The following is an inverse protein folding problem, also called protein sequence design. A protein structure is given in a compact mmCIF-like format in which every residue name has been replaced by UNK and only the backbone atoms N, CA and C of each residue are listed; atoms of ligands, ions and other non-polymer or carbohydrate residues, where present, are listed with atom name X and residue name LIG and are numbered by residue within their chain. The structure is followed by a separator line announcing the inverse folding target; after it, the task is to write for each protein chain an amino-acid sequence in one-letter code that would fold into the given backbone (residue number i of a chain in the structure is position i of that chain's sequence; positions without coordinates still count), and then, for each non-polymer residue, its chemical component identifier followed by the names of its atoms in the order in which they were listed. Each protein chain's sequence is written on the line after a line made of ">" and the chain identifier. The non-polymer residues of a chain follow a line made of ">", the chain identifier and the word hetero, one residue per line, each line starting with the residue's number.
data_IF_842497566900
#
_entry.id   IF_842497566900
#
_cell.length_a   1.000
_cell.length_b   1.000
_cell.length_c   1.000
_cell.angle_alpha   90.00
_cell.angle_beta   90.00
_cell.angle_gamma   90.00
#
_symmetry.space_group_name_H-M   'P 1'
#
loop_
_entity.id
_entity.type
_entity.pdbx_description
1 polymer ?
#
# COMPACT_ATOMS: atom_id res chain seq x y z
N UNK A 1 -15.85 -8.06 -22.41
CA UNK A 1 -16.87 -7.18 -21.39
C UNK A 1 -15.55 -6.86 -19.85
N UNK A 2 -15.88 -5.33 -20.49
CA UNK A 2 -14.97 -4.47 -19.05
C UNK A 2 -16.09 -5.10 -17.88
N UNK A 3 -15.11 -5.64 -16.74
CA UNK A 3 -15.94 -5.75 -15.60
C UNK A 3 -16.35 -4.31 -14.81
N UNK A 4 -17.16 -4.45 -13.72
CA UNK A 4 -17.38 -3.28 -13.04
C UNK A 4 -16.26 -2.58 -12.34
N UNK A 5 -16.24 -1.26 -12.25
CA UNK A 5 -15.38 -0.65 -11.73
C UNK A 5 -13.46 -0.81 -12.31
N UNK A 6 -13.52 -0.44 -14.18
CA UNK A 6 -12.32 -0.20 -14.05
C UNK A 6 -12.71 1.46 -14.28
N UNK A 7 -10.95 2.05 -13.47
CA UNK A 7 -11.16 3.14 -13.39
C UNK A 7 -10.68 4.47 -14.82
N UNK A 8 -11.48 4.34 -15.26
CA UNK A 8 -11.78 5.82 -16.79
C UNK A 8 -11.71 6.90 -16.41
N UNK A 9 -11.30 7.21 -14.96
CA UNK A 9 -10.75 8.72 -14.77
C UNK A 9 -9.61 8.94 -14.73
N UNK A 10 -8.74 7.81 -13.98
CA UNK A 10 -6.84 7.57 -14.12
C UNK A 10 -6.93 7.82 -15.53
N UNK A 11 -7.80 6.64 -16.51
CA UNK A 11 -6.47 7.12 -17.88
C UNK A 11 -7.07 7.84 -19.10
N UNK A 12 -8.30 8.97 -18.57
CA UNK A 12 -8.57 10.02 -19.34
C UNK A 12 -7.71 11.11 -18.94
N UNK A 13 -7.19 11.31 -18.02
CA UNK A 13 -6.08 12.40 -17.28
C UNK A 13 -5.04 12.02 -17.48
N UNK A 14 -4.67 11.06 -17.84
CA UNK A 14 -3.17 10.35 -18.25
C UNK A 14 -3.53 10.64 -19.49
N UNK A 15 -4.46 10.25 -20.35
CA UNK A 15 -4.30 10.69 -21.76
C UNK A 15 -4.10 12.21 -22.39
N UNK A 16 -4.97 13.10 -21.27
CA UNK A 16 -4.61 14.83 -21.05
C UNK A 16 -3.26 14.79 -20.59
N UNK A 17 -2.58 14.52 -20.19
CA UNK A 17 -1.41 14.44 -19.73
C UNK A 17 -0.27 14.53 -20.83
N UNK A 18 -0.58 13.19 -21.37
CA UNK A 18 0.53 12.91 -22.12
C UNK A 18 0.31 13.56 -23.42
N UNK A 19 -1.36 14.07 -23.97
CA UNK A 19 -1.28 15.18 -24.76
C UNK A 19 -0.79 16.71 -24.60
N UNK A 20 -0.99 17.24 -23.46
CA UNK A 20 -0.63 17.96 -23.16
C UNK A 20 1.27 18.54 -23.01
N UNK A 21 1.54 17.36 -22.42
CA UNK A 21 2.92 17.22 -22.58
C UNK A 21 4.33 16.67 -23.69
N UNK A 22 3.42 15.87 -24.15
CA UNK A 22 4.09 14.95 -25.46
C UNK A 22 3.24 15.23 -26.76
N UNK A 23 2.25 15.67 -26.45
CA UNK A 23 1.68 15.75 -28.29
C UNK A 23 1.44 14.23 -28.40
N UNK A 24 0.80 13.16 -27.66
CA UNK A 24 0.62 11.71 -28.11
C UNK A 24 -0.40 11.28 -27.78
N UNK A 25 -1.33 10.25 -27.70
CA UNK A 25 -2.18 9.37 -26.94
C UNK A 25 -1.72 7.91 -26.82
N UNK A 26 -2.33 7.31 -26.29
CA UNK A 26 -1.82 5.56 -25.89
C UNK A 26 -3.21 4.99 -26.54
N UNK A 27 -3.19 4.24 -27.56
CA UNK A 27 -4.40 3.68 -27.92
C UNK A 27 -5.11 3.24 -26.78
N UNK A 28 -6.41 2.89 -27.06
CA UNK A 28 -6.74 2.10 -25.89
C UNK A 28 -8.56 1.32 -26.59
N UNK A 29 -8.23 -0.04 -26.19
CA UNK A 29 -9.15 -1.00 -27.15
C UNK A 29 -9.68 -1.11 -25.27
N UNK A 30 -11.28 -0.92 -25.64
CA UNK A 30 -11.62 -1.07 -24.14
C UNK A 30 -10.83 -0.98 -22.60
N UNK A 31 -10.67 -1.97 -21.59
CA UNK A 31 -9.88 -1.90 -20.79
C UNK A 31 -8.33 -2.50 -20.86
N UNK A 32 -7.87 -2.95 -21.68
CA UNK A 32 -6.80 -3.35 -22.22
C UNK A 32 -5.32 -2.26 -21.52
N UNK A 33 -5.62 -0.72 -22.43
CA UNK A 33 -4.35 0.07 -21.62
C UNK A 33 -4.54 0.37 -20.22
N UNK A 34 -5.46 0.00 -19.58
CA UNK A 34 -5.39 0.13 -18.26
C UNK A 34 -4.80 -0.62 -17.61
N UNK A 35 -5.41 -2.23 -17.94
CA UNK A 35 -4.43 -3.58 -17.66
C UNK A 35 -2.62 -3.94 -17.71
N UNK A 36 -2.64 -2.87 -19.01
CA UNK A 36 -0.86 -2.87 -18.93
C UNK A 36 -0.66 -2.25 -18.03
N UNK A 37 -1.33 -1.15 -17.81
CA UNK A 37 -0.52 0.26 -16.45
C UNK A 37 -0.43 -0.50 -15.38
N UNK A 38 -1.64 -1.05 -14.79
CA UNK A 38 -1.82 -2.25 -13.57
C UNK A 38 -0.64 -3.14 -13.28
N UNK A 39 -0.46 -3.79 -14.94
CA UNK A 39 0.30 -4.87 -14.66
C UNK A 39 1.87 -4.17 -14.62
N UNK A 40 2.39 -3.32 -15.19
CA UNK A 40 3.41 -2.62 -15.17
C UNK A 40 3.90 -1.89 -13.53
N UNK A 41 2.55 -1.80 -13.06
CA UNK A 41 3.45 -1.42 -11.64
C UNK A 41 3.62 -2.51 -10.80
N UNK A 42 2.63 -3.50 -11.21
CA UNK A 42 2.86 -5.11 -10.89
C UNK A 42 4.29 -5.43 -11.06
N UNK A 43 4.52 -5.52 -11.54
CA UNK A 43 6.09 -5.84 -12.69
C UNK A 43 7.13 -5.14 -12.01
N UNK A 44 6.65 -3.91 -11.88
CA UNK A 44 7.61 -2.71 -11.59
C UNK A 44 8.33 -2.96 -10.11
N UNK A 45 6.81 -3.46 -8.80
CA UNK A 45 7.13 -3.72 -7.86
C UNK A 45 7.85 -5.69 -7.59
N UNK A 46 7.51 -6.29 -8.32
CA UNK A 46 8.39 -8.01 -8.12
C UNK A 46 9.67 -6.95 -8.70
N UNK A 47 10.17 -6.19 -9.90
CA UNK A 47 11.71 -5.97 -10.26
C UNK A 47 12.29 -5.44 -8.87
N UNK A 48 11.10 -4.83 -8.24
CA UNK A 48 12.20 -4.47 -7.28
C UNK A 48 13.28 -4.74 -5.69
N UNK A 49 11.59 -6.39 -5.60
CA UNK A 49 12.06 -6.75 -4.46
C UNK A 49 12.51 -6.09 -3.60
N UNK A 50 11.02 -5.08 -2.91
CA UNK A 50 11.20 -4.02 -1.71
C UNK A 50 9.67 -4.94 -1.25
N UNK A 51 8.71 -5.91 -1.72
CA UNK A 51 7.93 -6.59 -1.21
C UNK A 51 6.96 -5.53 -0.53
N UNK A 52 6.25 -4.70 -1.31
CA UNK A 52 5.48 -3.78 -1.38
C UNK A 52 4.06 -4.04 -0.66
N UNK A 53 4.05 -5.51 -1.34
CA UNK A 53 2.50 -5.54 -1.60
C UNK A 53 2.01 -7.06 -0.44
N UNK A 54 3.33 -7.36 -0.16
CA UNK A 54 3.44 -7.91 1.36
C UNK A 54 3.25 -7.39 2.00
N UNK A 55 4.08 -6.33 2.25
CA UNK A 55 4.09 -5.35 3.52
C UNK A 55 2.54 -4.62 3.74
N UNK A 56 2.34 -3.69 2.67
CA UNK A 56 0.62 -3.13 2.82
C UNK A 56 -0.22 -4.04 3.21
N UNK A 57 -0.50 -5.51 2.55
CA UNK A 57 -1.09 -6.70 2.54
C UNK A 57 -1.53 -7.12 4.54
N UNK A 58 -0.14 -7.18 4.67
CA UNK A 58 0.26 -7.48 5.82
C UNK A 58 0.09 -7.04 7.24
N UNK A 59 0.25 -5.54 7.19
CA UNK A 59 -0.15 -4.29 7.15
C UNK A 59 -1.57 -4.22 7.90
N UNK A 60 -2.62 -4.44 6.86
CA UNK A 60 -4.13 -4.73 7.54
C UNK A 60 -4.14 -5.81 8.01
N UNK A 61 -3.76 -6.66 7.60
CA UNK A 61 -4.27 -8.44 8.48
C UNK A 61 -3.92 -8.49 9.97
N UNK A 62 -2.69 -7.51 10.49
CA UNK A 62 -2.27 -7.44 11.02
C UNK A 62 -3.07 -6.95 12.00
N UNK A 63 -3.85 -5.82 11.81
CA UNK A 63 -5.00 -5.39 12.61
C UNK A 63 -6.74 -5.79 12.21
N UNK A 64 -6.79 -6.04 11.12
CA UNK A 64 -8.30 -6.10 10.43
C UNK A 64 -9.36 -6.82 11.70
N UNK A 65 -9.00 -8.15 12.03
CA UNK A 65 -9.64 -8.99 13.01
C UNK A 65 -8.91 -9.09 14.47
N UNK A 66 -7.84 -7.88 15.03
CA UNK A 66 -7.49 -8.25 16.03
C UNK A 66 -7.83 -6.96 17.26
N UNK A 67 -8.94 -6.93 17.66
CA UNK A 67 -9.35 -5.51 18.30
C UNK A 67 -8.56 -5.08 19.45
N UNK A 68 -7.72 -6.18 19.86
CA UNK A 68 -6.64 -5.78 20.85
C UNK A 68 -5.51 -5.00 20.54
N UNK A 69 -5.22 -5.32 19.46
CA UNK A 69 -3.94 -4.74 18.83
C UNK A 69 -4.47 -3.82 18.34
N UNK A 70 -5.07 -3.45 18.00
CA UNK A 70 -6.47 -2.17 16.89
C UNK A 70 -6.19 -1.10 18.17
N UNK A 71 -6.87 -1.86 18.98
CA UNK A 71 -6.71 -1.35 20.58
C UNK A 71 -4.93 0.02 20.68
N UNK A 72 -4.41 -1.17 20.88
CA UNK A 72 -2.87 -1.08 21.37
C UNK A 72 -2.41 0.06 20.14
N UNK A 73 -2.86 -0.27 19.16
CA UNK A 73 -1.77 0.79 17.85
C UNK A 73 -2.78 2.18 17.92
N UNK A 74 -4.07 2.54 18.44
CA UNK A 74 -4.72 3.81 18.66
C UNK A 74 -4.35 4.23 19.70
N UNK A 75 -3.77 3.57 20.81
CA UNK A 75 -3.27 4.29 21.96
C UNK A 75 -1.84 4.72 21.93
N UNK A 76 -1.26 4.53 20.50
CA UNK A 76 -0.18 5.18 20.42
C UNK A 76 -0.01 6.23 19.68
N UNK A 77 -1.32 6.16 18.77
CA UNK A 77 -1.75 7.03 17.23
C UNK A 77 -2.66 8.35 17.81
N UNK A 78 -1.84 9.64 17.98
CA UNK A 78 -2.67 10.24 17.40
C UNK A 78 -3.80 10.66 16.93
N UNK A 79 -3.91 10.17 16.00
CA UNK A 79 -5.09 10.34 14.75
C UNK A 79 -5.96 9.01 14.38
N UNK A 80 -5.99 7.96 15.51
CA UNK A 80 -6.98 6.88 15.27
C UNK A 80 -6.99 6.04 14.04
N UNK A 81 -6.49 6.23 13.09
CA UNK A 81 -6.17 5.69 11.37
C UNK A 81 -5.60 4.33 11.52
N UNK A 82 -6.33 3.88 11.08
CA UNK A 82 -6.28 2.23 10.55
C UNK A 82 -5.27 2.06 8.99
N UNK A 83 -4.46 1.00 9.09
CA UNK A 83 -4.42 0.44 7.61
C UNK A 83 -5.93 0.12 6.79
N UNK A 84 -5.26 0.52 5.37
CA UNK A 84 -6.53 0.22 4.22
C UNK A 84 -5.99 -0.95 3.75
N UNK A 85 -6.86 -2.15 2.70
CA UNK A 85 -6.66 -2.92 2.30
C UNK A 85 -5.99 -2.88 0.92
N UNK A 86 -5.38 -3.77 0.66
CA UNK A 86 -4.42 -3.32 -0.58
C UNK A 86 -5.59 -4.06 -1.73
N UNK A 87 -5.58 -4.02 -2.83
CA UNK A 87 -6.29 -4.48 -3.90
C UNK A 87 -4.69 -5.04 -4.67
N UNK A 88 -4.53 -6.28 -4.55
CA UNK A 88 -3.34 -6.99 -5.66
C UNK A 88 -3.68 -7.10 -6.88
N UNK A 89 -4.70 -6.82 -7.60
CA UNK A 89 -5.09 -6.99 -8.67
C UNK A 89 -5.34 -5.43 -9.60
N UNK A 90 -5.29 -4.34 -8.53
CA UNK A 90 -5.61 -2.96 -8.98
C UNK A 90 -4.95 -1.87 -8.87
N UNK A 91 -3.20 -2.19 -8.82
CA UNK A 91 -2.31 -1.04 -8.17
C UNK A 91 -2.31 0.24 -8.72
N UNK A 92 -3.48 0.52 -9.46
CA UNK A 92 -3.68 2.19 -10.14
C UNK A 92 -4.50 2.37 -8.54
N UNK A 93 -5.19 1.96 -7.93
CA UNK A 93 -6.20 2.06 -6.66
C UNK A 93 -5.35 2.06 -5.80
N UNK A 94 -4.56 1.67 -5.33
CA UNK A 94 -3.99 1.39 -3.97
C UNK A 94 -3.27 3.11 -3.55
N UNK A 95 -3.24 3.83 -4.07
CA UNK A 95 -2.57 5.46 -3.71
C UNK A 95 -2.93 5.34 -2.08
N UNK A 96 -4.82 5.74 -1.95
CA UNK A 96 -5.26 5.64 -0.38
C UNK A 96 -4.19 4.71 0.28
N UNK A 97 -4.06 3.41 0.02
CA UNK A 97 -3.52 2.72 1.09
C UNK A 97 -1.88 2.70 0.94
N UNK A 98 -1.27 3.19 0.02
CA UNK A 98 0.22 3.41 0.58
C UNK A 98 0.08 4.51 1.19
N UNK A 99 -0.39 5.98 1.13
CA UNK A 99 0.01 6.74 1.83
C UNK A 99 -0.90 6.49 3.45
N UNK A 100 -1.95 5.91 3.23
CA UNK A 100 -2.03 5.92 4.54
C UNK A 100 -1.66 5.07 5.26
N UNK A 101 -0.11 4.10 5.10
CA UNK A 101 0.93 3.55 5.55
C UNK A 101 1.46 4.24 5.80
N UNK A 102 2.33 5.21 4.67
CA UNK A 102 2.94 6.26 5.53
C UNK A 102 2.37 6.86 6.31
N UNK A 103 1.40 7.41 6.55
CA UNK A 103 0.76 8.28 7.95
C UNK A 103 1.18 7.48 8.83
N UNK A 104 0.58 6.18 9.01
CA UNK A 104 0.84 5.61 10.47
C UNK A 104 2.23 4.83 10.55
N UNK A 105 3.25 4.93 9.41
CA UNK A 105 4.18 4.08 9.70
C UNK A 105 5.13 4.58 11.35
N UNK A 106 5.13 5.76 11.70
CA UNK A 106 5.93 6.08 12.88
C UNK A 106 5.10 5.33 14.78
N UNK A 107 3.64 5.07 13.90
CA UNK A 107 2.62 4.63 15.15
C UNK A 107 3.32 2.92 15.09
N UNK A 108 3.58 2.38 13.65
CA UNK A 108 3.70 0.86 13.55
C UNK A 108 5.28 0.74 14.07
N UNK A 109 6.20 1.40 13.82
CA UNK A 109 7.51 1.55 14.36
C UNK A 109 7.31 1.59 15.80
N UNK A 110 6.70 2.06 16.53
CA UNK A 110 6.56 1.76 17.94
C UNK A 110 5.72 0.89 18.64
N UNK A 111 4.48 0.82 17.70
CA UNK A 111 4.31 -0.82 17.80
C UNK A 111 4.71 -1.84 17.99
N UNK A 112 5.70 -2.25 17.16
CA UNK A 112 6.38 -3.45 16.87
C UNK A 112 7.92 -2.79 18.21
N UNK A 113 8.40 -2.42 18.70
CA UNK A 113 9.10 -1.93 19.47
C UNK A 113 8.66 -2.10 21.00
N UNK A 114 7.16 -1.93 21.13
CA UNK A 114 6.90 -2.77 22.27
C UNK A 114 6.37 -3.75 22.47
N UNK A 115 6.09 -4.32 21.30
CA UNK A 115 6.09 -5.89 21.17
C UNK A 115 7.19 -6.12 21.26
N UNK A 116 8.27 -6.12 20.98
CA UNK A 116 9.68 -6.91 21.10
C UNK A 116 10.15 -6.49 22.41
N UNK A 117 9.50 -5.34 23.11
CA UNK A 117 10.19 -5.10 24.49
C UNK A 117 9.38 -5.76 25.48
N UNK A 118 8.61 -6.55 24.85
CA UNK A 118 7.37 -6.87 26.37
C UNK A 118 6.82 -6.09 26.64
N UNK A 119 6.57 -4.54 26.50
CA UNK A 119 5.16 -3.76 26.75
C UNK A 119 4.06 -4.01 26.51
N UNK A 120 3.39 -4.85 25.32
CA UNK A 120 2.60 -5.21 24.52
C UNK A 120 2.48 -6.94 24.48
N UNK A 121 1.33 -7.70 24.39
CA UNK A 121 1.14 -9.03 24.61
C UNK A 121 2.07 -9.50 22.59
N UNK A 122 2.65 -10.64 23.37
CA UNK A 122 3.30 -11.11 22.06
C UNK A 122 2.64 -11.18 20.84
N UNK A 123 3.20 -11.32 19.51
CA UNK A 123 2.74 -11.51 18.57
C UNK A 123 3.42 -12.28 17.74
N UNK A 124 2.89 -13.61 17.28
CA UNK A 124 3.66 -14.31 16.13
C UNK A 124 3.32 -14.42 14.87
N UNK A 125 1.73 -14.27 14.54
CA UNK A 125 1.36 -14.18 13.26
C UNK A 125 2.44 -13.99 11.93
N UNK A 126 2.64 -14.27 10.76
CA UNK A 126 2.83 -13.98 10.03
C UNK A 126 2.98 -12.42 9.08
N UNK A 127 1.87 -11.86 9.38
CA UNK A 127 1.97 -10.51 9.32
C UNK A 127 2.87 -9.40 10.36
N UNK A 128 3.04 -9.52 11.48
CA UNK A 128 3.78 -9.12 12.43
C UNK A 128 5.20 -9.50 11.76
N UNK A 129 5.54 -10.62 11.93
CA UNK A 129 6.81 -11.27 11.31
C UNK A 129 7.55 -10.20 10.04
N UNK A 130 7.15 -9.77 8.82
CA UNK A 130 6.34 -9.18 7.88
C UNK A 130 6.74 -7.43 8.06
N UNK A 131 5.71 -7.31 8.79
CA UNK A 131 6.01 -5.60 9.62
C UNK A 131 6.88 -5.34 10.49
N UNK A 132 7.35 -6.42 11.29
CA UNK A 132 9.19 -6.42 12.18
C UNK A 132 10.04 -6.09 11.73
N UNK A 133 10.10 -7.05 10.38
CA UNK A 133 11.27 -6.74 9.54
C UNK A 133 11.28 -5.23 8.54
N UNK A 134 9.80 -5.24 8.05
CA UNK A 134 9.82 -3.88 7.61
C UNK A 134 9.84 -2.59 8.35
N UNK A 135 9.69 -2.41 9.65
CA UNK A 135 9.34 -1.41 10.43
C UNK A 135 11.44 -1.10 11.19
N UNK A 136 11.94 -2.31 10.83
CA UNK A 136 13.80 -2.44 10.70
C UNK A 136 14.45 -1.46 9.77
N UNK A 137 13.57 -1.67 8.45
CA UNK A 137 13.99 -0.82 6.87
C UNK A 137 13.86 0.95 7.51
N UNK A 138 15.53 1.04 7.36
CA UNK A 138 15.31 3.15 7.34
C UNK A 138 14.60 3.25 6.23
N UNK A 139 14.55 3.06 5.23
CA UNK A 139 14.01 3.26 3.88
C UNK A 139 12.80 3.24 4.01
N UNK A 140 11.53 2.51 4.48
CA UNK A 140 10.49 2.17 4.50
C UNK A 140 9.52 2.68 3.89
N UNK A 141 9.64 4.18 4.35
CA UNK A 141 8.80 5.18 4.24
C UNK A 141 8.89 5.77 2.72
N UNK A 142 10.31 5.60 2.24
CA UNK A 142 10.42 5.87 0.70
C UNK A 142 9.88 4.92 0.01
N UNK A 143 10.32 3.90 0.08
CA UNK A 143 9.75 2.41 -0.31
C UNK A 143 8.22 2.68 -0.74
N UNK A 144 7.67 2.75 0.22
CA UNK A 144 5.94 3.12 -0.04
C UNK A 144 5.52 4.24 -0.57
N UNK A 145 6.34 5.84 -0.89
CA UNK A 145 6.15 6.80 -1.45
C UNK A 145 6.92 5.99 -2.94
N UNK A 146 7.03 5.03 -3.32
CA UNK A 146 7.32 4.72 -4.97
C UNK A 146 5.73 4.35 -5.34
N UNK A 147 5.05 4.23 -4.42
CA UNK A 147 3.83 3.66 -4.52
C UNK A 147 3.03 4.96 -4.56
N UNK A 148 2.80 5.85 -3.80
CA UNK A 148 2.02 7.06 -3.47
C UNK A 148 2.31 8.09 -4.67
N UNK A 149 3.01 7.82 -5.50
CA UNK A 149 3.54 9.41 -6.83
C UNK A 149 3.10 8.88 -8.19
#
# INVERSE_FOLDING_TARGET
>A
MDGPFVNWKFYKLLQNDLKYQHNFQILCIGSCGLRILNNSFKYGEKATNWNINSILSSLYWLFKDAPVRREDLMKLSSSEKCPLKLCCHRWLENVPCAERAIEICTNICKYVSKVDYGALLKVTCQSYCIIAQAAKDKLITVKLLSVSG
#
